data_IF_618475010885
#
_entry.id   IF_618475010885
#
_cell.length_a   1.000
_cell.length_b   1.000
_cell.length_c   1.000
_cell.angle_alpha   90.00
_cell.angle_beta   90.00
_cell.angle_gamma   90.00
#
_symmetry.space_group_name_H-M   'P 1'
#
loop_
_entity.id
_entity.type
_entity.pdbx_description
1 polymer ?
#
# COMPACT_ATOMS: atom_id res chain seq x y z
N UNK A 1 7.29 1.25 -18.76
CA UNK A 1 6.00 0.69 -17.68
C UNK A 1 5.59 -0.36 -18.58
N UNK A 2 6.13 -1.96 -18.01
CA UNK A 2 5.64 -2.77 -18.55
C UNK A 2 4.27 -3.28 -18.02
N UNK A 3 3.10 -2.76 -18.18
CA UNK A 3 2.12 -3.31 -17.40
C UNK A 3 2.30 -3.50 -16.24
N UNK A 4 2.92 -3.68 -15.21
CA UNK A 4 2.40 -4.50 -13.71
C UNK A 4 1.56 -3.53 -13.14
N UNK A 5 1.88 -2.52 -13.44
CA UNK A 5 0.61 -1.37 -11.98
C UNK A 5 -0.85 -1.12 -13.02
N UNK A 6 -0.64 -1.73 -14.29
CA UNK A 6 -2.06 -1.57 -14.35
C UNK A 6 -2.43 -2.80 -14.22
N UNK A 7 -2.01 -4.37 -14.50
CA UNK A 7 -2.42 -5.48 -13.99
C UNK A 7 -2.67 -5.63 -12.31
N UNK A 8 -1.70 -4.84 -11.83
CA UNK A 8 -2.10 -4.85 -10.03
C UNK A 8 -3.38 -4.07 -10.17
N UNK A 9 -3.74 -3.02 -10.55
CA UNK A 9 -4.81 -1.78 -10.36
C UNK A 9 -6.51 -2.95 -10.72
N UNK A 10 -6.15 -3.88 -11.87
CA UNK A 10 -7.06 -4.72 -12.14
C UNK A 10 -7.60 -5.51 -11.34
N UNK A 11 -6.24 -6.33 -10.87
CA UNK A 11 -6.55 -7.37 -9.78
C UNK A 11 -7.14 -6.58 -8.35
N UNK A 12 -6.73 -5.73 -8.09
CA UNK A 12 -7.70 -4.73 -6.62
C UNK A 12 -8.74 -4.75 -7.03
N UNK A 13 -9.22 -4.42 -8.31
CA UNK A 13 -10.99 -4.68 -7.66
C UNK A 13 -11.63 -6.02 -7.87
N UNK A 14 -10.66 -6.66 -7.83
CA UNK A 14 -11.51 -8.23 -7.56
C UNK A 14 -11.27 -8.56 -6.14
N UNK A 15 -10.83 -7.65 -4.99
CA UNK A 15 -10.61 -7.77 -3.66
C UNK A 15 -11.85 -7.53 -3.00
N UNK A 16 -12.52 -8.75 -2.14
CA UNK A 16 -13.43 -8.41 -1.63
C UNK A 16 -13.96 -6.92 -0.51
N UNK A 17 -15.13 -6.41 -0.80
CA UNK A 17 -14.68 -5.03 -0.47
C UNK A 17 -14.73 -4.43 1.35
N UNK A 18 -14.76 -6.13 1.84
CA UNK A 18 -15.27 -6.09 3.68
C UNK A 18 -13.31 -6.14 3.98
N UNK A 19 -12.42 -6.53 2.98
CA UNK A 19 -11.25 -6.50 3.35
C UNK A 19 -10.69 -5.36 3.98
N UNK A 20 -9.90 -5.66 4.85
CA UNK A 20 -9.24 -4.07 4.79
C UNK A 20 -7.43 -4.13 4.47
N UNK A 21 -7.31 -3.21 3.36
CA UNK A 21 -6.27 -3.18 2.94
C UNK A 21 -4.96 -2.32 3.22
N UNK A 22 -3.98 -2.72 3.53
CA UNK A 22 -2.87 -1.40 3.69
C UNK A 22 -2.03 -1.43 2.28
N UNK A 23 -1.90 -0.43 1.89
CA UNK A 23 -0.60 -0.35 0.97
C UNK A 23 0.62 0.83 1.94
N UNK A 24 1.69 0.45 0.64
CA UNK A 24 3.08 0.75 1.15
C UNK A 24 3.48 1.12 -0.37
N UNK A 25 3.60 2.52 -0.44
CA UNK A 25 3.77 3.14 -1.93
C UNK A 25 5.21 4.17 -1.82
N UNK A 26 6.15 4.52 -2.64
CA UNK A 26 7.19 5.56 -2.66
C UNK A 26 6.56 6.36 -3.52
N UNK A 27 5.23 6.53 -4.95
CA UNK A 27 5.03 7.09 -5.07
C UNK A 27 3.44 6.82 -5.36
N UNK A 28 2.36 7.44 -5.15
CA UNK A 28 0.85 7.35 -5.23
C UNK A 28 0.71 6.67 -6.57
N UNK A 29 0.29 5.23 -6.51
CA UNK A 29 0.21 4.78 -7.76
C UNK A 29 -1.13 3.93 -7.59
N UNK A 30 -1.13 3.21 -6.27
CA UNK A 30 -2.74 2.36 -6.00
C UNK A 30 -3.71 2.99 -6.26
N UNK A 31 -4.92 2.89 -6.85
CA UNK A 31 -6.02 3.02 -6.37
C UNK A 31 -6.88 1.72 -5.58
N UNK A 32 -7.09 2.40 -4.81
CA UNK A 32 -7.83 1.14 -3.83
C UNK A 32 -9.29 1.08 -3.61
N UNK A 33 -10.72 0.49 -4.34
CA UNK A 33 -11.58 0.77 -4.02
C UNK A 33 -12.59 0.67 -2.66
N UNK A 34 -11.62 -0.15 -1.91
CA UNK A 34 -12.10 -0.88 -0.75
C UNK A 34 -12.50 0.01 0.24
N UNK A 35 -13.48 0.74 1.20
CA UNK A 35 -14.06 1.11 2.29
C UNK A 35 -12.52 1.33 3.10
N UNK A 36 -12.46 0.08 4.12
CA UNK A 36 -11.03 -0.07 4.91
C UNK A 36 -9.69 -0.08 4.28
N UNK A 37 -9.23 1.22 4.03
CA UNK A 37 -7.67 1.10 3.54
C UNK A 37 -7.08 2.07 4.00
N UNK A 38 -5.85 1.78 4.14
CA UNK A 38 -4.66 2.96 4.92
C UNK A 38 -3.88 2.44 3.56
N UNK A 39 -3.15 3.88 3.06
CA UNK A 39 -1.99 4.39 2.54
C UNK A 39 -1.06 4.74 3.19
N UNK A 40 0.16 3.86 2.99
CA UNK A 40 1.85 4.35 4.10
C UNK A 40 2.23 4.86 2.38
N UNK A 41 3.01 6.22 2.78
CA UNK A 41 4.36 6.66 1.89
C UNK A 41 5.76 6.43 2.96
N UNK A 42 6.15 6.02 1.83
CA UNK A 42 7.69 6.60 2.34
C UNK A 42 8.72 7.27 1.35
N UNK A 43 10.03 8.14 1.50
CA UNK A 43 10.91 8.71 0.79
C UNK A 43 11.53 8.14 0.56
N UNK A 44 12.55 7.70 -0.97
CA UNK A 44 13.34 7.09 -0.96
C UNK A 44 14.29 7.94 -1.12
N UNK A 45 14.88 8.59 -0.25
CA UNK A 45 16.08 9.75 -0.23
C UNK A 45 16.18 10.63 1.25
N UNK A 46 15.67 9.98 2.20
CA UNK A 46 15.56 10.80 3.60
C UNK A 46 15.23 12.59 4.02
N UNK A 47 14.13 12.43 2.76
CA UNK A 47 13.04 13.87 2.61
C UNK A 47 12.40 13.79 3.11
N UNK A 48 11.35 12.50 3.68
CA UNK A 48 10.36 12.63 4.21
C UNK A 48 11.07 12.71 5.99
N UNK A 49 9.52 13.13 6.58
CA UNK A 49 9.96 13.68 8.10
C UNK A 49 9.98 12.74 8.70
N UNK A 50 10.17 11.49 8.42
CA UNK A 50 9.92 10.30 9.41
C UNK A 50 11.37 9.32 7.94
N UNK A 51 12.42 8.84 8.57
CA UNK A 51 13.01 8.46 8.26
C UNK A 51 13.06 6.56 7.92
N UNK A 52 11.48 6.08 8.04
CA UNK A 52 10.86 4.84 8.18
C UNK A 52 10.80 4.17 6.63
N UNK A 53 11.50 3.56 6.40
CA UNK A 53 11.75 2.75 5.20
C UNK A 53 10.22 2.11 4.59
N UNK A 54 9.88 1.12 3.76
CA UNK A 54 9.65 0.18 3.47
C UNK A 54 9.35 -0.97 4.65
N UNK A 55 10.34 -1.18 5.08
CA UNK A 55 10.37 -2.45 6.05
C UNK A 55 9.90 -1.94 7.26
N UNK A 56 10.17 -0.74 7.96
CA UNK A 56 9.75 -0.46 9.11
C UNK A 56 7.84 -0.27 8.81
N UNK A 57 7.98 0.65 8.00
CA UNK A 57 6.31 0.38 7.29
C UNK A 57 5.37 -0.91 7.67
N UNK A 58 6.12 -1.68 6.69
CA UNK A 58 5.82 -3.11 6.79
C UNK A 58 5.11 -4.00 7.98
N UNK A 59 6.29 -3.63 9.20
CA UNK A 59 6.60 -3.78 10.49
C UNK A 59 5.32 -3.54 11.50
N UNK A 60 5.13 -2.17 10.91
CA UNK A 60 3.86 -1.45 11.36
C UNK A 60 2.58 -1.44 10.96
N UNK A 61 2.54 -2.08 9.68
CA UNK A 61 1.37 -2.54 8.83
C UNK A 61 0.92 -4.19 9.67
N UNK A 62 1.70 -4.97 10.16
CA UNK A 62 1.46 -5.93 10.84
C UNK A 62 0.37 -6.20 12.09
N UNK A 63 0.75 -4.85 13.07
CA UNK A 63 -0.22 -4.39 14.36
C UNK A 63 -1.78 -3.87 13.67
N UNK A 64 -1.58 -3.42 12.53
CA UNK A 64 -3.08 -2.49 12.11
C UNK A 64 -3.97 -3.56 11.41
N UNK A 65 -3.51 -5.02 12.01
CA UNK A 65 -4.77 -6.27 11.27
C UNK A 65 -4.96 -6.32 10.09
N UNK A 66 -4.11 -6.17 8.76
CA UNK A 66 -4.83 -5.89 7.61
C UNK A 66 -5.37 -7.50 7.14
N UNK A 67 -5.76 -7.86 6.08
CA UNK A 67 -6.36 -8.35 5.67
C UNK A 67 -5.55 -8.70 4.57
N UNK A 68 -4.97 -7.72 3.86
CA UNK A 68 -3.99 -7.98 2.68
C UNK A 68 -2.88 -6.50 2.68
N UNK A 69 -1.83 -6.65 2.78
CA UNK A 69 -0.47 -5.51 2.61
C UNK A 69 -0.31 -5.87 0.82
N UNK A 70 -0.36 -4.10 0.57
CA UNK A 70 0.03 -3.77 -1.38
C UNK A 70 1.73 -3.01 -1.00
N UNK A 71 2.37 -3.46 -1.95
CA UNK A 71 3.38 -2.56 -1.95
C UNK A 71 4.18 -2.43 -3.15
#
# INVERSE_FOLDING_TARGET
>A
GSGKTTLSKALIKHIPEHERIISIEDTPELIIPQPNHVRLFYSKGAQGLSGAGPKELLESCLRMRPDRILL
#
